data_IF_729709855230
#
_entry.id   IF_729709855230
#
_cell.length_a   1.000
_cell.length_b   1.000
_cell.length_c   1.000
_cell.angle_alpha   90.00
_cell.angle_beta   90.00
_cell.angle_gamma   90.00
#
_symmetry.space_group_name_H-M   'P 1'
#
loop_
_entity.id
_entity.type
_entity.pdbx_description
1 polymer ?
#
# COMPACT_ATOMS: atom_id res chain seq x y z
N UNK A 1 -22.33 2.42 -13.62
CA UNK A 1 -20.76 2.80 -13.11
C UNK A 1 -19.55 1.82 -14.05
N UNK A 2 -19.94 1.84 -15.14
CA UNK A 2 -18.58 1.58 -16.14
C UNK A 2 -17.45 2.43 -16.28
N UNK A 3 -17.08 3.24 -15.51
CA UNK A 3 -15.96 4.28 -15.62
C UNK A 3 -14.78 3.28 -14.35
N UNK A 4 -13.58 3.42 -14.67
CA UNK A 4 -12.39 3.02 -14.16
C UNK A 4 -12.33 3.42 -12.76
N UNK A 5 -11.91 3.01 -11.82
CA UNK A 5 -11.41 3.56 -10.71
C UNK A 5 -10.40 3.94 -9.85
N UNK A 6 -9.92 5.14 -10.20
CA UNK A 6 -8.31 5.79 -9.78
C UNK A 6 -8.52 6.31 -8.28
N UNK A 7 -7.55 5.41 -7.28
CA UNK A 7 -7.00 6.07 -5.79
C UNK A 7 -5.63 6.30 -5.61
N UNK A 8 -5.74 7.57 -4.90
CA UNK A 8 -4.45 7.89 -4.44
C UNK A 8 -4.14 7.26 -2.98
N UNK A 9 -4.05 5.86 -3.50
CA UNK A 9 -3.51 5.57 -2.05
C UNK A 9 -2.03 5.93 -1.13
N UNK A 10 -1.32 6.20 -2.28
CA UNK A 10 0.13 6.86 -1.63
C UNK A 10 -0.59 8.59 -0.81
N UNK A 11 -0.82 9.47 -1.18
CA UNK A 11 -1.30 10.43 -0.68
C UNK A 11 -1.99 10.26 0.94
N UNK A 12 -3.12 8.81 1.18
CA UNK A 12 -4.05 8.52 2.46
C UNK A 12 -3.35 8.15 3.56
N UNK A 13 -2.07 7.29 2.64
CA UNK A 13 -0.87 6.25 3.78
C UNK A 13 -0.14 7.07 4.01
N UNK A 14 0.62 7.72 3.87
CA UNK A 14 1.76 8.55 3.94
C UNK A 14 1.16 9.96 4.98
N UNK A 15 -0.08 10.38 5.32
CA UNK A 15 -0.76 11.65 6.14
C UNK A 15 -0.86 11.05 6.87
N UNK A 16 -1.13 9.72 6.97
CA UNK A 16 -2.15 8.95 8.54
C UNK A 16 -0.53 8.98 9.82
N UNK A 17 -1.19 9.10 10.97
CA UNK A 17 -0.46 8.92 11.96
C UNK A 17 1.12 8.02 12.37
N UNK A 18 0.32 6.96 12.14
CA UNK A 18 0.64 5.81 11.81
C UNK A 18 2.12 5.32 11.00
N UNK A 19 1.83 6.37 9.52
CA UNK A 19 3.35 6.37 8.89
C UNK A 19 3.97 6.78 9.50
N UNK A 20 3.94 7.88 10.46
CA UNK A 20 5.20 9.02 10.69
C UNK A 20 5.69 8.77 12.42
N UNK A 21 5.18 7.90 12.86
CA UNK A 21 5.24 8.14 14.42
C UNK A 21 6.48 7.00 14.63
N UNK A 22 7.07 7.94 15.70
CA UNK A 22 8.68 7.57 15.74
C UNK A 22 8.35 6.21 16.79
N UNK A 23 9.29 5.31 16.93
CA UNK A 23 9.39 3.83 17.59
C UNK A 23 9.41 3.97 19.00
N UNK A 24 10.01 5.99 19.49
CA UNK A 24 10.07 5.67 20.71
C UNK A 24 8.89 6.23 21.12
N UNK A 25 7.70 6.63 20.78
CA UNK A 25 6.56 6.97 20.33
C UNK A 25 5.60 5.76 21.14
N UNK A 26 6.23 4.66 20.08
CA UNK A 26 4.98 3.61 19.73
C UNK A 26 5.66 2.47 19.49
N UNK A 27 6.35 1.45 20.59
CA UNK A 27 7.45 0.70 20.21
C UNK A 27 6.84 -0.63 20.01
N UNK A 28 5.35 -1.00 20.28
CA UNK A 28 4.54 -2.05 19.83
C UNK A 28 4.39 -2.39 18.46
N UNK A 29 4.65 -0.93 17.81
CA UNK A 29 4.25 -0.77 16.47
C UNK A 29 5.32 -1.52 15.33
N UNK A 30 6.68 -1.87 15.55
CA UNK A 30 7.11 -2.05 15.19
C UNK A 30 8.30 -1.16 14.51
N UNK A 31 9.17 -1.10 13.25
CA UNK A 31 9.99 -0.47 12.92
C UNK A 31 9.37 0.69 11.86
N UNK A 32 9.33 2.19 12.05
CA UNK A 32 8.50 2.47 10.99
C UNK A 32 8.33 2.95 9.68
N UNK A 33 9.65 2.54 9.70
CA UNK A 33 10.00 2.62 8.39
C UNK A 33 9.86 1.23 7.49
N UNK A 34 9.32 0.04 8.11
CA UNK A 34 8.82 -0.96 7.54
C UNK A 34 7.66 -0.87 7.52
N UNK A 35 7.04 -0.18 8.89
CA UNK A 35 5.60 -0.06 8.85
C UNK A 35 5.04 0.84 7.63
N UNK A 36 5.31 2.16 7.81
CA UNK A 36 4.49 2.77 6.39
C UNK A 36 4.66 2.35 5.03
N UNK A 37 5.63 1.72 4.46
CA UNK A 37 6.23 0.72 3.69
C UNK A 37 5.01 -0.24 3.23
N UNK A 38 4.82 -0.83 4.32
CA UNK A 38 3.90 -2.32 4.31
C UNK A 38 2.39 -1.99 4.48
N UNK A 39 2.40 -0.53 5.05
CA UNK A 39 0.98 -0.04 5.08
C UNK A 39 0.52 0.13 3.76
N UNK A 40 1.24 0.99 2.90
CA UNK A 40 1.12 1.14 1.70
C UNK A 40 1.05 -0.07 0.57
N UNK A 41 1.54 -1.41 0.73
CA UNK A 41 1.63 -2.45 0.02
C UNK A 41 0.32 -2.83 0.28
N UNK A 42 0.39 -2.92 1.52
CA UNK A 42 -1.32 -4.16 1.71
C UNK A 42 -2.51 -2.94 1.00
N UNK A 43 -2.73 -2.16 1.54
CA UNK A 43 -3.84 -0.84 1.10
C UNK A 43 -3.98 -1.02 -0.75
N UNK A 44 -2.93 -1.08 -0.97
CA UNK A 44 -3.00 -1.53 -2.77
C UNK A 44 -3.59 -3.19 -2.92
N UNK A 45 -3.17 -3.87 -2.79
CA UNK A 45 -3.49 -4.84 -2.75
C UNK A 45 -5.25 -5.44 -2.13
N UNK A 46 -5.34 -4.51 -1.15
CA UNK A 46 -6.80 -4.31 -0.44
C UNK A 46 -7.61 -3.89 -1.77
N UNK A 47 -7.00 -2.53 -2.13
CA UNK A 47 -7.24 -1.88 -2.98
C UNK A 47 -8.12 -2.78 -4.86
N UNK A 48 -7.02 -3.39 -4.87
CA UNK A 48 -6.82 -4.31 -6.60
C UNK A 48 -8.10 -5.16 -6.17
N UNK A 49 -8.21 -5.80 -5.34
CA UNK A 49 -8.98 -7.03 -4.51
C UNK A 49 -10.64 -5.81 -4.46
N UNK A 50 -10.85 -4.96 -4.21
CA UNK A 50 -12.04 -4.21 -4.37
C UNK A 50 -12.62 -3.79 -5.71
N UNK A 51 -11.48 -4.59 -6.86
CA UNK A 51 -11.99 -3.75 -7.79
C UNK A 51 -11.07 -1.88 -8.11
N UNK A 52 -10.41 -2.15 -8.02
CA UNK A 52 -9.46 -0.43 -8.07
C UNK A 52 -8.92 -0.79 -9.49
N UNK A 53 -8.47 0.22 -10.45
CA UNK A 53 -8.00 0.34 -11.88
C UNK A 53 -6.66 0.76 -11.87
N UNK A 54 -6.78 1.94 -11.13
CA UNK A 54 -5.42 2.75 -11.07
C UNK A 54 -5.03 3.20 -9.90
N UNK A 55 -4.06 2.97 -9.13
CA UNK A 55 -3.44 2.82 -7.95
C UNK A 55 -2.10 4.26 -8.31
N UNK A 56 -1.87 5.57 -7.63
CA UNK A 56 -1.25 6.53 -7.22
C UNK A 56 -0.84 6.18 -5.60
N UNK A 57 0.71 5.49 -5.72
CA UNK A 57 1.54 4.73 -5.04
C UNK A 57 2.95 5.70 -4.77
N UNK A 58 3.39 5.86 -3.60
CA UNK A 58 4.65 7.00 -3.48
C UNK A 58 5.98 5.90 -3.46
N UNK A 59 6.15 5.17 -2.34
CA UNK A 59 7.35 4.26 -1.82
C UNK A 59 7.63 3.31 -2.89
N UNK A 60 9.25 3.08 -3.63
CA UNK A 60 9.51 2.21 -4.39
C UNK A 60 8.80 0.39 -3.92
N UNK A 61 9.65 0.67 -2.89
CA UNK A 61 9.55 -0.72 -2.48
C UNK A 61 7.69 -1.03 -2.16
N UNK A 62 7.20 -0.55 -1.40
CA UNK A 62 5.53 -1.04 -1.52
C UNK A 62 5.24 -0.99 -3.16
N UNK A 63 5.38 0.08 -4.05
CA UNK A 63 5.25 -0.78 -5.70
C UNK A 63 5.50 -2.09 -5.91
N UNK A 64 6.71 -2.18 -5.24
CA UNK A 64 7.60 -3.44 -5.71
C UNK A 64 6.82 -4.36 -5.13
N UNK A 65 6.23 -4.55 -3.98
CA UNK A 65 5.53 -5.21 -3.07
C UNK A 65 3.76 -6.30 -3.96
N UNK A 66 3.12 -4.86 -3.95
CA UNK A 66 2.15 -4.63 -4.79
C UNK A 66 2.39 -5.28 -6.13
N UNK A 67 3.10 -5.24 -6.99
CA UNK A 67 3.72 -5.86 -8.62
C UNK A 67 4.27 -7.10 -8.23
N UNK A 68 5.00 -7.78 -7.19
CA UNK A 68 4.92 -9.18 -7.19
C UNK A 68 3.82 -9.84 -6.41
N UNK A 69 2.77 -9.27 -6.07
CA UNK A 69 1.55 -10.00 -5.81
C UNK A 69 0.19 -9.80 -6.99
N UNK A 70 0.67 -8.87 -7.69
CA UNK A 70 -0.19 -9.00 -8.89
C UNK A 70 0.47 -10.24 -9.68
N UNK A 71 1.42 -10.28 -10.46
CA UNK A 71 2.46 -11.28 -10.59
C UNK A 71 2.00 -12.35 -10.32
N UNK A 72 2.48 -13.08 -8.84
CA UNK A 72 1.58 -14.01 -8.35
C UNK A 72 -0.04 -14.51 -9.16
N UNK A 73 -0.75 -13.67 -8.43
CA UNK A 73 -2.56 -13.29 -8.73
C UNK A 73 -2.85 -13.68 -10.18
N UNK A 74 -2.18 -13.25 -10.99
CA UNK A 74 -2.17 -13.30 -12.32
C UNK A 74 -1.26 -14.28 -13.27
N UNK A 75 -0.43 -15.23 -12.46
CA UNK A 75 0.32 -16.46 -12.81
C UNK A 75 -0.83 -17.41 -14.00
N UNK A 76 -0.69 -17.67 -14.92
CA UNK A 76 -1.34 -18.77 -15.66
C UNK A 76 -0.36 -20.05 -15.49
N UNK A 77 -1.57 -21.19 -14.97
CA UNK A 77 -0.99 -22.53 -14.80
C UNK A 77 -0.63 -23.36 -15.69
#
# INVERSE_FOLDING_TARGET
LQIPMINNLGNEIWKCKEAGLPKDEMPTMGEPGKRAILMEAVGAVCYLFAGSDILIMRHPESIKLAQEMINDLMAEN
#
